data_IF_638287428612
#
_entry.id   IF_638287428612
#
_cell.length_a   1.000
_cell.length_b   1.000
_cell.length_c   1.000
_cell.angle_alpha   90.00
_cell.angle_beta   90.00
_cell.angle_gamma   90.00
#
_symmetry.space_group_name_H-M   'P 1'
#
loop_
_entity.id
_entity.type
_entity.pdbx_description
1 polymer ?
#
# COMPACT_ATOMS: atom_id res chain seq x y z
N UNK A 1 6.29 -39.97 2.17
CA UNK A 1 4.94 -39.73 1.86
C UNK A 1 4.67 -38.34 1.64
N UNK A 2 5.13 -37.67 0.55
CA UNK A 2 4.25 -35.92 0.68
C UNK A 2 3.15 -36.10 1.32
N UNK A 3 2.50 -35.46 2.25
CA UNK A 3 1.32 -35.00 2.92
C UNK A 3 1.41 -33.50 1.78
N UNK A 4 0.41 -33.67 1.20
CA UNK A 4 -0.41 -32.56 0.64
C UNK A 4 -0.93 -31.87 1.22
N UNK A 5 -0.63 -30.64 1.35
CA UNK A 5 -1.15 -29.73 2.60
C UNK A 5 -2.73 -29.43 2.30
N UNK A 6 -3.93 -30.00 3.44
CA UNK A 6 -5.09 -29.64 3.10
C UNK A 6 -5.50 -28.49 2.23
N UNK A 7 -6.58 -28.71 1.20
CA UNK A 7 -7.52 -27.74 0.26
C UNK A 7 -8.05 -26.85 1.52
N UNK A 8 -7.62 -25.37 1.03
CA UNK A 8 -8.41 -24.50 1.63
C UNK A 8 -9.63 -24.35 0.94
N UNK A 9 -10.75 -23.98 2.00
CA UNK A 9 -12.58 -24.52 2.23
C UNK A 9 -12.82 -23.06 3.15
N UNK A 10 -12.58 -22.16 2.41
CA UNK A 10 -12.94 -20.59 3.34
C UNK A 10 -14.84 -20.39 2.58
N UNK A 11 -15.22 -21.41 1.98
CA UNK A 11 -16.62 -20.44 1.17
C UNK A 11 -15.90 -19.37 0.30
N UNK A 12 -15.31 -19.08 -0.33
CA UNK A 12 -14.77 -18.65 -1.50
C UNK A 12 -14.04 -19.75 -2.89
N UNK A 13 -14.72 -19.26 -4.24
CA UNK A 13 -14.05 -20.12 -4.80
C UNK A 13 -12.41 -19.79 -5.47
N UNK A 14 -11.75 -21.01 -6.03
CA UNK A 14 -10.44 -20.57 -6.20
C UNK A 14 -10.00 -19.38 -7.19
N UNK A 15 -10.91 -18.95 -8.02
CA UNK A 15 -10.82 -18.17 -9.40
C UNK A 15 -10.85 -16.93 -8.68
N UNK A 16 -11.95 -16.45 -7.71
CA UNK A 16 -12.32 -15.65 -7.05
C UNK A 16 -11.14 -15.42 -6.29
N UNK A 17 -10.37 -16.31 -5.07
CA UNK A 17 -9.22 -15.96 -4.60
C UNK A 17 -8.18 -15.63 -5.39
N UNK A 18 -7.82 -16.40 -6.22
CA UNK A 18 -6.50 -16.05 -7.10
C UNK A 18 -6.70 -14.21 -8.05
N UNK A 19 -7.64 -13.79 -8.06
CA UNK A 19 -8.27 -12.30 -8.73
C UNK A 19 -7.95 -11.46 -7.39
N UNK A 20 -8.80 -11.82 -6.25
CA UNK A 20 -8.45 -10.95 -5.15
C UNK A 20 -6.69 -10.74 -4.61
N UNK A 21 -5.94 -11.97 -4.88
CA UNK A 21 -4.62 -11.87 -4.44
C UNK A 21 -3.58 -11.00 -5.24
N UNK A 22 -4.21 -11.31 -6.95
CA UNK A 22 -3.68 -10.28 -8.15
C UNK A 22 -3.82 -8.38 -7.53
N UNK A 23 -5.26 -8.66 -7.18
CA UNK A 23 -5.67 -7.02 -6.55
C UNK A 23 -4.59 -6.87 -5.06
N UNK A 24 -4.79 -7.25 -4.06
CA UNK A 24 -4.03 -7.47 -2.91
C UNK A 24 -2.51 -7.40 -3.30
N UNK A 25 -1.53 -7.53 -4.04
CA UNK A 25 -0.17 -7.90 -4.48
C UNK A 25 -0.11 -6.70 -4.89
N UNK A 26 -0.59 -5.80 -5.83
CA UNK A 26 -0.38 -4.80 -6.46
C UNK A 26 -0.60 -4.24 -5.31
N UNK A 27 -1.70 -3.90 -4.13
CA UNK A 27 -1.98 -2.62 -3.19
C UNK A 27 -0.15 -3.11 -1.82
N UNK A 28 -0.09 -4.45 -1.55
CA UNK A 28 0.74 -4.49 -0.75
C UNK A 28 2.29 -3.89 -1.34
N UNK A 29 2.79 -3.91 -3.18
CA UNK A 29 3.62 -3.57 -3.91
C UNK A 29 3.78 -1.82 -3.40
N UNK A 30 2.21 -1.31 -4.19
CA UNK A 30 2.01 0.11 -4.05
C UNK A 30 2.44 0.32 -2.26
N UNK A 31 2.11 -0.09 -1.39
CA UNK A 31 1.96 0.59 -0.07
C UNK A 31 3.37 0.39 0.39
N UNK A 32 4.46 -1.15 -0.34
CA UNK A 32 5.77 -0.52 0.39
C UNK A 32 6.60 0.62 -0.45
N UNK A 33 6.53 -0.05 -1.86
CA UNK A 33 7.23 2.06 -2.34
C UNK A 33 6.51 2.70 -1.61
N UNK A 34 5.60 3.13 -1.88
CA UNK A 34 5.23 4.51 -0.55
C UNK A 34 5.94 4.55 0.70
N UNK A 35 5.76 3.30 1.29
CA UNK A 35 6.56 3.45 2.74
C UNK A 35 8.24 3.79 2.13
N UNK A 36 8.98 3.23 1.34
CA UNK A 36 9.88 3.78 1.05
C UNK A 36 10.19 4.93 0.56
N UNK A 37 9.34 5.91 -0.30
CA UNK A 37 9.68 6.59 -0.74
C UNK A 37 9.25 7.24 0.35
N UNK A 38 8.37 7.50 1.12
CA UNK A 38 8.37 8.57 2.85
C UNK A 38 9.50 8.46 3.31
N UNK A 39 10.01 7.73 3.81
CA UNK A 39 11.30 7.27 4.32
C UNK A 39 12.49 7.62 3.42
N UNK A 40 12.25 7.68 3.03
CA UNK A 40 13.47 8.55 1.96
C UNK A 40 13.22 9.34 1.75
N UNK A 41 12.33 10.43 2.09
CA UNK A 41 12.04 11.94 2.40
C UNK A 41 12.14 12.22 3.72
N UNK A 42 11.59 11.11 4.69
CA UNK A 42 12.15 11.70 5.77
C UNK A 42 13.79 11.91 6.24
N UNK A 43 14.19 11.18 5.52
CA UNK A 43 16.22 11.29 5.50
C UNK A 43 16.60 12.42 4.88
N UNK A 44 16.10 12.85 3.96
CA UNK A 44 16.22 13.96 2.88
C UNK A 44 15.45 15.24 3.07
N UNK A 45 14.67 15.21 3.77
CA UNK A 45 14.04 16.87 3.66
C UNK A 45 15.20 17.75 4.61
N UNK A 46 14.80 18.87 3.57
CA UNK A 46 15.50 19.81 4.28
C UNK A 46 14.45 21.54 3.92
N UNK A 47 15.14 22.49 4.63
CA UNK A 47 14.63 24.16 4.63
C UNK A 47 13.78 23.92 5.66
N UNK A 48 13.23 25.20 6.12
CA UNK A 48 12.24 25.86 6.79
C UNK A 48 11.40 25.06 8.00
N UNK A 49 10.66 23.85 6.57
CA UNK A 49 10.13 22.99 7.26
C UNK A 49 10.00 21.97 7.39
N UNK A 50 12.06 21.84 8.16
CA UNK A 50 12.13 20.22 8.09
C UNK A 50 11.75 19.49 9.08
N UNK A 51 11.72 20.47 10.39
CA UNK A 51 10.98 19.53 11.38
C UNK A 51 9.80 18.74 11.98
N UNK A 52 9.19 19.71 10.76
CA UNK A 52 7.54 19.81 10.77
C UNK A 52 7.32 18.21 9.67
N UNK A 53 8.01 18.45 8.62
CA UNK A 53 7.76 17.09 7.85
C UNK A 53 8.68 15.74 8.08
N UNK A 54 9.83 16.26 8.67
CA UNK A 54 10.59 14.93 9.58
C UNK A 54 9.81 14.07 10.26
N UNK A 55 8.96 14.48 11.03
CA UNK A 55 8.58 14.33 12.22
C UNK A 55 6.79 13.51 11.42
N UNK A 56 6.30 14.63 10.53
CA UNK A 56 5.23 14.04 9.64
C UNK A 56 5.50 12.59 8.98
N UNK A 57 6.48 12.79 8.07
CA UNK A 57 7.02 11.47 7.40
C UNK A 57 7.35 10.35 8.34
N UNK A 58 7.70 10.54 9.36
CA UNK A 58 7.86 9.70 10.20
C UNK A 58 6.72 8.83 10.78
N UNK A 59 5.45 9.90 11.17
CA UNK A 59 4.52 9.22 11.50
C UNK A 59 3.73 8.28 10.22
N UNK A 60 4.13 8.77 9.01
CA UNK A 60 3.41 7.97 7.68
C UNK A 60 4.63 7.19 7.51
N UNK A 61 5.78 7.14 7.37
CA UNK A 61 5.75 5.94 6.76
C UNK A 61 5.72 4.67 8.19
N UNK A 62 5.43 4.72 9.62
CA UNK A 62 5.78 3.86 10.24
C UNK A 62 3.88 3.43 10.92
N UNK A 63 3.00 4.49 9.90
CA UNK A 63 1.55 3.60 9.35
C UNK A 63 1.87 3.04 8.41
N UNK A 64 2.59 2.70 7.15
CA UNK A 64 3.02 2.36 6.08
C UNK A 64 3.22 0.90 6.05
N UNK A 65 4.65 0.98 7.39
CA UNK A 65 5.16 -0.33 7.56
C UNK A 65 3.94 -1.54 8.24
N UNK A 66 2.85 -0.87 9.11
CA UNK A 66 2.43 -1.42 9.97
C UNK A 66 1.33 -1.76 9.17
N UNK A 67 1.07 -1.56 8.04
CA UNK A 67 0.00 -2.13 6.90
C UNK A 67 0.57 -2.87 5.47
N UNK A 68 1.67 -3.11 5.97
CA UNK A 68 2.27 -4.29 5.10
C UNK A 68 1.88 -5.70 5.95
N UNK A 69 2.33 -6.05 6.95
CA UNK A 69 1.71 -6.74 6.86
C UNK A 69 0.15 -7.27 6.70
N UNK A 70 -0.81 -7.04 7.29
CA UNK A 70 -1.71 -7.10 7.76
C UNK A 70 -2.42 -7.80 6.15
N UNK A 71 -2.12 -6.71 4.81
CA UNK A 71 -1.88 -6.94 3.46
C UNK A 71 -1.54 -8.33 2.73
N UNK A 72 0.12 -8.29 3.35
CA UNK A 72 0.58 -9.77 2.96
C UNK A 72 -0.32 -10.78 3.29
N UNK A 73 -0.50 -10.84 4.99
CA UNK A 73 -1.22 -12.31 5.85
C UNK A 73 -2.42 -11.87 4.97
N UNK A 74 -3.26 -11.40 4.40
CA UNK A 74 -4.74 -11.75 3.96
C UNK A 74 -4.30 -12.11 2.37
N UNK A 75 -3.23 -12.24 1.74
CA UNK A 75 -2.51 -13.04 0.67
C UNK A 75 -2.73 -14.54 0.99
N UNK A 76 -1.64 -14.35 2.05
CA UNK A 76 -1.56 -16.04 2.84
C UNK A 76 -2.68 -16.72 3.23
N UNK A 77 -3.75 -15.82 3.72
CA UNK A 77 -5.21 -16.42 4.31
C UNK A 77 -5.94 -16.86 3.34
N UNK A 78 -5.72 -16.04 1.94
CA UNK A 78 -6.56 -16.59 0.86
C UNK A 78 -5.14 -17.90 -0.14
N UNK A 79 -4.28 -18.51 0.19
CA UNK A 79 -3.95 -19.79 0.22
C UNK A 79 -2.90 -19.76 -0.91
N UNK A 80 -2.53 -17.91 -0.90
CA UNK A 80 -1.38 -18.13 -2.30
C UNK A 80 -0.22 -17.21 -1.27
N UNK A 81 1.32 -17.09 -1.61
CA UNK A 81 2.56 -16.61 -1.64
C UNK A 81 2.63 -15.32 -1.89
N UNK A 82 2.57 -14.30 -0.73
CA UNK A 82 3.10 -12.72 -0.69
C UNK A 82 4.13 -12.33 -1.84
N UNK A 83 4.07 -11.46 -2.34
CA UNK A 83 5.19 -10.96 -3.35
C UNK A 83 6.25 -10.14 -2.24
N UNK A 84 7.40 -10.52 -2.59
CA UNK A 84 8.62 -10.13 -1.16
C UNK A 84 9.62 -9.82 -1.37
N UNK A 85 9.87 -9.33 -3.19
CA UNK A 85 11.63 -8.56 -3.25
C UNK A 85 11.17 -7.70 -3.92
N UNK A 86 12.00 -6.87 -4.21
CA UNK A 86 12.41 -5.45 -4.70
C UNK A 86 12.11 -5.67 -6.38
N UNK A 87 12.61 -6.26 -7.00
CA UNK A 87 12.01 -6.44 -8.42
C UNK A 87 10.72 -7.75 -8.67
N UNK A 88 9.58 -7.71 -7.65
CA UNK A 88 8.56 -8.50 -7.99
C UNK A 88 7.67 -6.61 -7.17
N UNK A 89 7.68 -6.03 -6.77
CA UNK A 89 7.32 -4.69 -6.21
C UNK A 89 7.43 -3.52 -7.02
N UNK A 90 8.78 -3.77 -7.68
CA UNK A 90 9.10 -2.72 -9.19
C UNK A 90 7.72 -3.18 -10.05
N UNK A 91 8.01 -4.16 -10.36
CA UNK A 91 6.41 -5.06 -11.31
C UNK A 91 5.24 -4.35 -11.21
N UNK A 92 5.08 -4.37 -10.35
CA UNK A 92 3.54 -4.75 -9.49
C UNK A 92 2.80 -3.32 -9.21
N UNK A 93 3.97 -2.46 -8.67
CA UNK A 93 3.65 -1.22 -8.44
C UNK A 93 3.05 0.00 -8.95
N UNK A 94 1.65 0.88 -9.39
CA UNK A 94 1.65 1.72 -9.77
C UNK A 94 2.42 3.12 -9.53
N UNK A 95 2.93 2.80 -8.47
CA UNK A 95 4.00 4.17 -8.03
C UNK A 95 5.03 4.60 -8.93
N UNK A 96 5.67 5.98 -9.21
CA UNK A 96 6.93 5.79 -9.78
C UNK A 96 8.06 6.07 -8.55
N UNK A 97 9.27 5.24 -9.23
CA UNK A 97 10.26 5.28 -8.36
C UNK A 97 10.50 7.02 -8.29
N UNK A 98 11.34 7.34 -7.04
CA UNK A 98 11.65 9.00 -6.76
C UNK A 98 12.93 8.98 -7.39
N UNK A 99 13.11 10.40 -7.63
CA UNK A 99 14.50 10.78 -8.13
C UNK A 99 15.32 10.36 -7.58
N UNK A 100 17.09 10.20 -7.99
CA UNK A 100 18.22 9.77 -7.30
C UNK A 100 18.64 11.36 -6.62
N UNK A 101 18.48 12.28 -6.96
CA UNK A 101 18.31 13.65 -6.39
C UNK A 101 16.99 13.92 -5.58
N UNK A 102 17.37 13.89 -4.13
CA UNK A 102 15.89 13.99 -3.58
C UNK A 102 15.17 15.66 -3.97
N UNK A 103 14.06 15.69 -4.21
CA UNK A 103 13.25 16.85 -4.30
C UNK A 103 13.65 17.75 -3.60
N UNK A 104 13.02 18.99 -3.20
CA UNK A 104 12.83 20.38 -2.48
C UNK A 104 11.53 19.29 -1.73
N UNK A 105 11.34 20.24 -0.57
CA UNK A 105 10.39 19.80 0.69
C UNK A 105 8.88 19.87 -0.53
N UNK A 106 8.66 20.70 -0.36
CA UNK A 106 6.88 20.75 -1.12
C UNK A 106 6.71 19.91 -2.26
N UNK A 107 8.04 19.51 -3.46
CA UNK A 107 7.78 18.58 -4.39
C UNK A 107 7.62 17.05 -3.65
N UNK A 108 8.77 16.72 -2.19
CA UNK A 108 8.53 15.74 -1.74
C UNK A 108 6.46 15.49 -1.42
N UNK A 109 6.13 16.48 -0.77
CA UNK A 109 4.70 16.55 -0.19
C UNK A 109 3.63 16.41 -1.46
N UNK A 110 3.89 16.80 -2.63
CA UNK A 110 3.16 16.27 -4.13
C UNK A 110 3.39 15.14 -4.10
N UNK A 111 4.37 14.50 -4.42
CA UNK A 111 5.15 12.84 -4.87
C UNK A 111 4.03 12.40 -3.47
N UNK A 112 3.86 12.47 -2.01
CA UNK A 112 3.26 11.64 -1.32
C UNK A 112 2.09 11.94 -1.38
N UNK A 113 1.30 13.01 -1.53
CA UNK A 113 0.09 12.77 -1.80
C UNK A 113 -0.40 12.12 -3.04
N UNK A 114 0.07 12.27 -4.16
CA UNK A 114 -0.13 10.88 -5.89
C UNK A 114 0.08 9.54 -5.26
N UNK A 115 0.91 9.40 -4.37
CA UNK A 115 1.38 8.11 -3.75
C UNK A 115 0.25 7.21 -3.34
N UNK A 116 -0.29 8.12 -2.20
CA UNK A 116 -1.35 8.40 -1.10
C UNK A 116 -2.95 7.91 -2.23
N UNK A 117 -2.79 9.02 -3.19
CA UNK A 117 -4.26 9.26 -3.96
C UNK A 117 -3.93 7.37 -5.40
N UNK A 118 -2.85 6.88 -5.42
CA UNK A 118 -2.64 5.93 -5.91
C UNK A 118 -3.02 4.67 -5.35
N UNK A 119 -2.50 4.82 -4.02
CA UNK A 119 -2.49 3.60 -3.10
C UNK A 119 -4.24 3.47 -2.60
N UNK A 120 -4.85 4.45 -2.46
CA UNK A 120 -6.58 4.63 -2.60
C UNK A 120 -7.07 4.19 -3.72
N UNK A 121 -6.88 4.65 -5.06
CA UNK A 121 -7.25 4.06 -6.48
C UNK A 121 -6.60 2.38 -6.50
N UNK A 122 -6.14 1.90 -6.59
CA UNK A 122 -5.73 0.60 -6.39
C UNK A 122 -6.38 -0.19 -5.26
N UNK A 123 -6.79 0.46 -3.93
CA UNK A 123 -7.98 -0.14 -3.36
C UNK A 123 -9.27 -0.20 -3.59
N UNK A 124 -9.97 1.12 -4.19
CA UNK A 124 -11.09 1.25 -4.63
C UNK A 124 -11.60 0.17 -5.83
N UNK A 125 -10.42 -0.26 -7.19
CA UNK A 125 -10.60 -1.20 -7.42
C UNK A 125 -10.57 -2.32 -7.34
N UNK A 126 -10.50 -2.87 -6.60
CA UNK A 126 -10.85 -3.99 -6.02
C UNK A 126 -12.12 -4.55 -5.63
N UNK A 127 -12.79 -3.47 -5.03
CA UNK A 127 -14.07 -3.47 -4.47
C UNK A 127 -15.14 -4.19 -5.44
N UNK A 128 -15.17 -4.63 -6.34
CA UNK A 128 -15.92 -5.26 -7.70
C UNK A 128 -15.44 -6.79 -7.45
N UNK A 129 -14.06 -7.07 -7.01
CA UNK A 129 -13.86 -8.23 -6.93
C UNK A 129 -14.41 -9.46 -5.52
N UNK A 130 -13.72 -8.37 -4.80
CA UNK A 130 -14.13 -8.72 -3.09
C UNK A 130 -15.85 -8.98 -2.92
N UNK A 131 -16.58 -7.97 -3.25
CA UNK A 131 -18.23 -7.82 -3.20
C UNK A 131 -18.52 -9.40 -4.05
N UNK A 132 -18.14 -9.45 -5.17
CA UNK A 132 -18.57 -10.33 -6.04
C UNK A 132 -18.91 -11.80 -5.53
N UNK A 133 -16.73 -11.99 -4.23
CA UNK A 133 -16.84 -13.20 -3.90
C UNK A 133 -17.39 -13.02 -2.28
N UNK A 134 -18.21 -12.37 -2.49
CA UNK A 134 -18.28 -12.47 -0.90
C UNK A 134 -17.37 -11.77 0.36
N UNK A 135 -15.85 -11.74 0.20
CA UNK A 135 -15.12 -11.29 1.16
C UNK A 135 -14.87 -10.01 1.62
N UNK A 136 -15.56 -10.34 2.56
CA UNK A 136 -15.62 -9.43 3.83
C UNK A 136 -14.88 -8.70 4.37
N UNK A 137 -14.04 -9.88 4.72
CA UNK A 137 -12.63 -9.30 5.67
C UNK A 137 -11.46 -8.82 4.61
N UNK A 138 -11.58 -9.01 3.49
CA UNK A 138 -10.71 -8.23 2.43
C UNK A 138 -11.53 -6.69 2.06
N UNK A 139 -12.67 -7.11 1.87
CA UNK A 139 -13.06 -5.21 1.91
C UNK A 139 -13.54 -4.71 3.32
N UNK A 140 -13.28 -5.07 4.14
CA UNK A 140 -12.55 -4.18 5.43
C UNK A 140 -11.47 -3.90 5.25
N UNK A 141 -10.34 -4.72 5.24
CA UNK A 141 -9.17 -4.02 5.34
C UNK A 141 -9.50 -2.98 4.28
N UNK A 142 -9.75 -3.25 3.07
CA UNK A 142 -10.02 -1.93 1.95
C UNK A 142 -9.78 -0.76 2.09
N UNK A 143 -11.35 -1.01 2.94
CA UNK A 143 -12.19 -0.15 3.76
C UNK A 143 -11.05 0.93 4.32
N UNK A 144 -10.70 0.11 5.58
CA UNK A 144 -9.22 1.00 6.30
C UNK A 144 -8.23 1.18 5.61
N UNK A 145 -7.43 1.09 4.98
CA UNK A 145 -6.64 1.38 4.14
C UNK A 145 -7.16 2.94 3.20
N UNK A 146 -8.25 2.66 2.80
CA UNK A 146 -9.09 3.89 1.83
C UNK A 146 -9.04 4.80 2.83
N UNK A 147 -9.49 5.06 4.02
CA UNK A 147 -9.60 5.89 4.98
C UNK A 147 -8.46 6.48 5.54
N UNK A 148 -7.33 5.71 5.75
CA UNK A 148 -5.93 6.21 6.13
C UNK A 148 -5.65 7.00 5.04
N UNK A 149 -5.49 6.92 3.77
CA UNK A 149 -4.75 7.47 2.23
C UNK A 149 -5.37 8.59 2.21
N UNK A 150 -6.76 8.39 2.49
CA UNK A 150 -7.66 9.71 2.05
C UNK A 150 -7.54 10.82 2.86
N UNK A 151 -7.39 10.23 4.03
CA UNK A 151 -7.07 11.19 4.93
C UNK A 151 -5.65 11.86 4.97
N UNK A 152 -4.61 11.08 4.52
CA UNK A 152 -3.49 11.38 4.72
C UNK A 152 -2.62 12.27 4.03
N UNK A 153 -3.59 12.19 2.42
CA UNK A 153 -3.60 12.91 0.94
C UNK A 153 -3.94 14.23 1.93
N UNK A 154 -5.22 14.43 2.80
CA UNK A 154 -6.30 15.59 2.70
C UNK A 154 -4.64 16.28 3.41
N UNK A 155 -4.61 15.97 4.40
CA UNK A 155 -3.17 16.96 5.56
C UNK A 155 -2.17 17.08 4.52
N UNK A 156 -1.58 16.29 3.73
CA UNK A 156 -0.49 16.68 2.84
C UNK A 156 -0.80 17.95 2.19
N UNK A 157 -2.16 17.56 1.53
CA UNK A 157 -2.57 18.62 0.11
C UNK A 157 -2.36 20.00 1.05
N UNK A 158 -2.64 20.07 2.60
CA UNK A 158 -3.36 21.44 3.13
C UNK A 158 -1.76 22.20 3.20
N UNK A 159 -0.38 21.82 3.15
CA UNK A 159 1.00 22.18 3.14
C UNK A 159 0.81 22.58 1.50
N UNK A 160 -0.18 22.54 0.43
CA UNK A 160 0.37 22.82 -0.40
C UNK A 160 -0.48 24.31 -0.97
N UNK A 161 -1.64 24.64 0.18
CA UNK A 161 -2.33 25.81 -0.44
C UNK A 161 -1.25 27.22 0.44
#
# INVERSE_FOLDING_TARGET
MATTAPRINIGIDDADRAAIVGGLSKLLADTYTLYLTTHNFHWNVTGPMFNTLHLMFMTQYTELWNAVDPVAERIRSLGHPAPGSYAQFARLSSIKDVPEDPPKALEMVRILVEGHEAVARTARDMFPLVEKAGDEPTADLLTQRLAIHEQTAWMLRSLLE
#
